data_IF_884714187268
#
_entry.id   IF_884714187268
#
_cell.length_a   1.000
_cell.length_b   1.000
_cell.length_c   1.000
_cell.angle_alpha   90.00
_cell.angle_beta   90.00
_cell.angle_gamma   90.00
#
_symmetry.space_group_name_H-M   'P 1'
#
loop_
_entity.id
_entity.type
_entity.pdbx_description
1 polymer ?
#
# COMPACT_ATOMS: atom_id res chain seq x y z
N UNK A 1 9.08 9.09 32.46
CA UNK A 1 7.70 9.37 32.00
C UNK A 1 7.90 8.91 30.46
N UNK A 2 7.23 7.94 29.98
CA UNK A 2 7.13 7.87 28.76
C UNK A 2 7.89 7.53 27.76
N UNK A 3 7.71 6.52 27.28
CA UNK A 3 8.85 5.33 26.22
C UNK A 3 8.48 6.76 24.93
N UNK A 4 9.65 6.76 23.81
CA UNK A 4 9.62 6.79 22.57
C UNK A 4 8.48 6.17 21.95
N UNK A 5 7.61 6.27 21.17
CA UNK A 5 6.51 5.35 20.21
C UNK A 5 7.84 4.61 19.24
N UNK A 6 7.95 3.52 19.56
CA UNK A 6 9.28 2.30 18.85
C UNK A 6 8.61 2.85 17.26
N UNK A 7 10.04 3.69 16.15
CA UNK A 7 9.53 3.57 14.91
C UNK A 7 9.79 2.20 14.36
N UNK A 8 8.51 1.91 13.75
CA UNK A 8 8.60 1.14 12.29
C UNK A 8 9.04 -0.06 12.66
N UNK A 9 8.51 -1.53 13.63
CA UNK A 9 8.94 -2.76 13.17
C UNK A 9 9.13 -2.74 11.61
N UNK A 10 10.01 -3.39 10.77
CA UNK A 10 10.59 -2.73 10.06
C UNK A 10 9.71 -3.69 9.09
N UNK A 11 9.62 -3.11 8.37
CA UNK A 11 8.42 -4.35 6.60
C UNK A 11 8.95 -6.17 7.00
N UNK A 12 7.35 -6.39 8.09
CA UNK A 12 7.49 -7.88 8.12
C UNK A 12 7.87 -8.36 6.65
N UNK A 13 8.03 -9.80 6.65
CA UNK A 13 8.60 -9.95 4.61
C UNK A 13 6.88 -10.57 3.96
N UNK A 14 6.18 -10.13 4.86
CA UNK A 14 4.94 -10.19 4.25
C UNK A 14 4.34 -8.92 4.11
N UNK A 15 4.50 -8.04 4.59
CA UNK A 15 4.16 -7.02 4.01
C UNK A 15 4.97 -5.71 3.09
N UNK A 16 4.15 -5.53 1.83
CA UNK A 16 4.59 -4.92 1.05
C UNK A 16 4.54 -3.25 1.39
N UNK A 17 5.28 -2.14 1.82
CA UNK A 17 5.08 -1.06 1.59
C UNK A 17 4.91 -0.30 0.30
N UNK A 18 4.00 0.28 0.04
CA UNK A 18 3.72 1.31 -1.17
C UNK A 18 3.41 2.76 -1.24
N UNK A 19 4.21 3.84 -1.31
CA UNK A 19 3.90 4.97 -1.48
C UNK A 19 3.60 5.32 -3.18
N UNK A 20 2.33 5.90 -3.06
CA UNK A 20 1.65 6.36 -4.30
C UNK A 20 1.58 7.98 -4.09
N UNK A 21 2.29 9.01 -4.95
CA UNK A 21 2.57 10.20 -4.89
C UNK A 21 1.44 10.89 -4.97
N UNK A 22 0.92 11.97 -4.30
CA UNK A 22 -0.29 12.52 -5.27
C UNK A 22 -0.32 13.45 -6.76
N UNK A 23 -1.57 13.59 -6.91
CA UNK A 23 -1.77 14.25 -8.28
C UNK A 23 -3.25 14.05 -8.66
N UNK A 24 -3.51 15.35 -9.46
CA UNK A 24 -5.29 14.94 -10.26
C UNK A 24 -6.26 16.01 -9.12
N UNK A 25 -6.12 16.32 -8.00
CA UNK A 25 -6.39 16.87 -6.76
C UNK A 25 -6.85 15.53 -5.99
N UNK A 26 -5.70 14.05 -6.19
CA UNK A 26 -5.87 12.58 -4.93
C UNK A 26 -4.72 13.44 -3.90
N UNK A 27 -5.19 12.98 -2.70
CA UNK A 27 -3.62 12.90 -1.61
C UNK A 27 -2.56 11.67 -1.86
N UNK A 28 -1.59 12.25 -1.47
CA UNK A 28 -0.41 11.37 -1.01
C UNK A 28 -0.82 10.24 -0.49
N UNK A 29 -0.76 8.91 -0.87
CA UNK A 29 -1.47 7.36 -0.33
C UNK A 29 0.17 6.55 0.59
N UNK A 30 -0.12 6.01 1.86
CA UNK A 30 0.88 5.60 2.51
C UNK A 30 -0.33 3.95 1.92
N UNK A 31 0.41 2.89 1.73
CA UNK A 31 -0.03 1.34 1.47
C UNK A 31 0.79 0.61 2.29
N UNK A 32 0.36 0.07 3.34
CA UNK A 32 1.01 -0.96 3.57
C UNK A 32 0.04 -2.30 3.06
N UNK A 33 0.74 -3.24 2.21
CA UNK A 33 -0.16 -4.40 1.57
C UNK A 33 0.44 -5.40 2.23
N UNK A 34 -0.19 -6.68 2.40
CA UNK A 34 -0.17 -7.60 2.91
C UNK A 34 -0.49 -9.00 1.88
N UNK A 35 0.77 -9.58 1.79
CA UNK A 35 0.69 -10.87 0.62
C UNK A 35 -0.98 -11.09 0.58
N UNK A 36 -1.21 -11.52 -1.00
CA UNK A 36 -2.49 -12.41 -1.32
C UNK A 36 -3.31 -13.41 -0.82
N UNK A 37 -3.90 -13.41 -0.17
CA UNK A 37 -4.60 -15.10 0.81
C UNK A 37 -4.72 -16.05 -0.53
N UNK A 38 -5.37 -17.19 -0.50
CA UNK A 38 -5.45 -17.93 -1.52
C UNK A 38 -7.04 -18.18 -2.23
N UNK A 39 -7.58 -17.24 -1.63
CA UNK A 39 -8.92 -16.49 -2.17
C UNK A 39 -8.63 -15.08 -3.16
N UNK A 40 -7.16 -15.01 -3.20
CA UNK A 40 -6.89 -13.63 -4.50
C UNK A 40 -7.35 -12.41 -3.28
N UNK A 41 -8.16 -11.97 -1.92
CA UNK A 41 -8.22 -10.99 -1.45
C UNK A 41 -6.70 -10.89 -0.91
N UNK A 42 -6.52 -9.48 -0.72
CA UNK A 42 -5.35 -8.73 0.28
C UNK A 42 -5.94 -7.12 1.24
N UNK A 43 -5.30 -8.04 2.61
CA UNK A 43 -5.48 -6.80 3.43
C UNK A 43 -4.96 -5.98 3.59
N UNK A 44 -5.07 -4.73 3.73
CA UNK A 44 -4.11 -3.55 3.68
C UNK A 44 -4.53 -2.39 5.23
N UNK A 45 -3.35 -2.01 5.29
CA UNK A 45 -3.64 -0.30 6.28
C UNK A 45 -3.21 0.84 4.93
N UNK A 46 -4.19 1.79 5.61
CA UNK A 46 -3.55 3.08 4.60
C UNK A 46 -3.92 4.04 5.24
N UNK A 47 -2.98 5.04 4.82
CA UNK A 47 -2.93 6.45 5.08
C UNK A 47 -2.62 7.65 3.89
N UNK A 48 -3.26 9.21 4.19
CA UNK A 48 -3.19 10.08 3.03
C UNK A 48 -2.22 11.29 3.53
N UNK A 49 -2.07 12.02 2.86
CA UNK A 49 -1.13 13.15 3.00
C UNK A 49 -1.87 13.95 4.00
N UNK A 50 -3.09 14.05 4.35
CA UNK A 50 -4.27 14.82 4.64
C UNK A 50 -4.27 14.88 6.11
N UNK A 51 -3.80 13.56 6.61
CA UNK A 51 -3.12 12.82 8.26
C UNK A 51 -2.80 11.59 8.15
N UNK A 52 -1.36 12.42 8.31
CA UNK A 52 -0.59 10.85 8.44
C UNK A 52 -0.37 10.53 10.03
N UNK A 53 -0.97 11.28 11.17
CA UNK A 53 -1.03 11.39 12.22
C UNK A 53 -2.25 10.29 12.97
N UNK A 54 -3.31 10.02 12.11
CA UNK A 54 -4.60 9.36 12.16
C UNK A 54 -3.85 7.88 12.24
N UNK A 55 -5.03 6.71 13.11
CA UNK A 55 -4.85 5.75 12.77
C UNK A 55 -5.32 5.09 10.98
N UNK A 56 -4.15 4.15 10.85
CA UNK A 56 -4.53 3.61 9.71
C UNK A 56 -5.88 3.41 9.19
N UNK A 57 -6.34 3.68 8.15
CA UNK A 57 -7.82 2.63 7.82
C UNK A 57 -7.65 1.17 7.31
N UNK A 58 -8.07 0.51 8.15
CA UNK A 58 -7.89 -0.93 7.35
C UNK A 58 -8.95 -1.37 6.07
N UNK A 59 -8.44 -2.17 4.99
CA UNK A 59 -9.32 -2.61 4.25
C UNK A 59 -9.02 -3.74 3.96
N UNK A 60 -10.33 -4.69 3.30
CA UNK A 60 -9.76 -5.87 2.37
C UNK A 60 -10.37 -6.05 0.93
N UNK A 61 -9.58 -5.97 -0.03
CA UNK A 61 -9.92 -5.97 -1.33
C UNK A 61 -9.36 -7.20 -2.36
N UNK A 62 -10.02 -7.05 -3.60
CA UNK A 62 -9.50 -8.09 -4.61
C UNK A 62 -7.72 -7.57 -4.86
N UNK A 63 -6.55 -8.38 -5.07
CA UNK A 63 -5.40 -8.11 -5.19
C UNK A 63 -5.14 -7.75 -6.78
N UNK A 64 -6.08 -8.69 -7.76
CA UNK A 64 -6.39 -7.54 -9.29
C UNK A 64 -6.93 -6.62 -9.07
N UNK A 65 -7.63 -5.96 -8.60
CA UNK A 65 -8.46 -4.76 -7.76
C UNK A 65 -7.30 -3.77 -7.45
N UNK A 66 -7.15 -3.85 -6.29
CA UNK A 66 -5.36 -3.10 -5.81
C UNK A 66 -4.52 -2.86 -6.72
N UNK A 67 -4.49 -3.63 -7.83
CA UNK A 67 -3.16 -3.63 -9.18
C UNK A 67 -3.80 -2.94 -10.22
N UNK A 68 -4.90 -2.95 -10.28
CA UNK A 68 -5.45 -2.11 -11.64
C UNK A 68 -5.69 -0.72 -10.49
N UNK A 69 -6.00 -0.41 -9.74
CA UNK A 69 -5.63 0.94 -9.17
C UNK A 69 -4.73 1.29 -8.99
N UNK A 70 -3.46 0.55 -8.92
CA UNK A 70 -1.99 1.14 -9.40
C UNK A 70 -1.50 1.34 -10.05
N UNK A 71 -1.71 0.75 -11.25
CA UNK A 71 -1.66 0.67 -12.35
C UNK A 71 -2.40 2.21 -13.50
N UNK A 72 -3.50 2.34 -12.68
CA UNK A 72 -4.26 3.42 -13.21
C UNK A 72 -3.48 4.72 -12.28
N UNK A 73 -3.12 4.78 -11.58
CA UNK A 73 -2.66 5.87 -10.91
C UNK A 73 -1.28 6.23 -11.64
N UNK A 74 -0.01 5.30 -12.03
CA UNK A 74 1.10 5.01 -12.98
C UNK A 74 0.64 5.82 -14.11
N UNK A 75 -0.40 5.46 -14.63
CA UNK A 75 -1.12 6.10 -16.37
C UNK A 75 -1.36 7.34 -15.78
N UNK A 76 -1.65 7.84 -14.97
CA UNK A 76 -2.09 9.34 -14.58
C UNK A 76 -1.06 10.14 -14.06
N UNK A 77 0.44 9.07 -14.33
CA UNK A 77 1.47 10.13 -14.39
C UNK A 77 1.80 10.03 -12.44
N UNK A 78 1.36 9.38 -11.30
CA UNK A 78 1.49 9.36 -10.04
C UNK A 78 2.64 8.25 -9.79
N UNK A 79 3.96 8.96 -9.50
CA UNK A 79 4.99 8.32 -8.39
C UNK A 79 4.77 7.29 -7.60
N UNK A 80 5.52 5.97 -7.87
CA UNK A 80 5.52 5.27 -7.12
C UNK A 80 6.85 5.01 -5.96
N UNK A 81 6.88 4.87 -4.97
CA UNK A 81 8.39 4.62 -4.30
C UNK A 81 9.04 2.77 -4.51
N UNK A 82 8.00 2.27 -5.15
CA UNK A 82 8.32 0.76 -5.92
C UNK A 82 8.42 1.22 -7.13
N UNK A 83 9.43 -0.07 -7.62
CA UNK A 83 8.94 -0.21 -9.24
C UNK A 83 7.30 -1.38 -9.74
N UNK A 84 6.26 -0.83 -10.32
CA UNK A 84 5.06 -1.33 -10.83
C UNK A 84 5.50 -2.95 -10.82
N UNK A 85 6.85 -4.01 -11.48
CA UNK A 85 6.91 -4.60 -11.72
C UNK A 85 6.81 -5.48 -9.90
N UNK A 86 7.67 -4.89 -9.18
CA UNK A 86 7.47 -5.42 -7.82
C UNK A 86 6.72 -5.77 -7.38
N UNK A 87 5.17 -4.60 -7.60
CA UNK A 87 4.43 -4.61 -7.18
C UNK A 87 3.64 -5.62 -7.58
N UNK A 88 3.52 -5.91 -9.10
CA UNK A 88 2.86 -7.24 -9.36
C UNK A 88 3.21 -8.61 -8.72
N UNK A 89 4.62 -8.73 -9.65
CA UNK A 89 5.12 -10.03 -8.54
C UNK A 89 4.74 -9.82 -6.69
N UNK A 90 4.29 -8.82 -6.46
CA UNK A 90 3.80 -9.02 -4.91
C UNK A 90 2.14 -9.24 -4.92
N UNK A 91 1.58 -9.14 -5.31
CA UNK A 91 -0.09 -9.08 -5.91
C UNK A 91 -0.30 -10.53 -6.56
N UNK A 92 0.80 -11.08 -7.41
CA UNK A 92 0.71 -12.24 -7.76
C UNK A 92 -0.19 -12.97 -7.13
N UNK A 93 -0.99 -14.00 -7.18
CA UNK A 93 -0.97 -15.20 -6.40
C UNK A 93 -0.43 -16.21 -5.74
N UNK A 94 -0.75 -16.43 -4.67
CA UNK A 94 0.58 -17.80 -4.27
C UNK A 94 0.10 -18.84 -4.41
N UNK A 95 1.20 -19.54 -5.42
CA UNK A 95 1.19 -20.67 -6.02
C UNK A 95 0.96 -21.75 -4.71
#
# INVERSE_FOLDING_TARGET
MSERPSAAKGSSPDTLDLLVGGGGGAPEKLLLIERPSADGRVKLRSWTSDDWSAAPAPAECSASGLLGEIERAVREGRALNRELTVVRCWLAPST
#
